data_IF_444071088115
#
_entry.id   IF_444071088115
#
_cell.length_a   1.000
_cell.length_b   1.000
_cell.length_c   1.000
_cell.angle_alpha   90.00
_cell.angle_beta   90.00
_cell.angle_gamma   90.00
#
_symmetry.space_group_name_H-M   'P 1'
#
loop_
_entity.id
_entity.type
_entity.pdbx_description
1 polymer ?
#
# COMPACT_ATOMS: atom_id res chain seq x y z
N UNK A 1 -2.26 -0.75 11.44
CA UNK A 1 -2.04 -0.96 10.16
C UNK A 1 -0.73 -1.90 9.75
N UNK A 2 -1.10 -2.74 8.82
CA UNK A 2 0.00 -3.38 8.04
C UNK A 2 0.43 -2.68 6.97
N UNK A 3 1.72 -3.29 6.83
CA UNK A 3 2.46 -2.38 5.66
C UNK A 3 3.15 -4.27 5.38
N UNK A 4 2.71 -4.34 3.90
CA UNK A 4 3.46 -5.25 3.12
C UNK A 4 4.38 -4.90 2.04
N UNK A 5 5.72 -5.39 2.20
CA UNK A 5 6.35 -4.72 1.30
C UNK A 5 6.97 -5.61 0.01
N UNK A 6 7.07 -5.30 -0.87
CA UNK A 6 7.21 -6.11 -2.35
C UNK A 6 8.65 -5.23 -3.05
N UNK A 7 9.26 -6.31 -3.50
CA UNK A 7 10.80 -6.37 -3.88
C UNK A 7 10.21 -6.40 -5.93
N UNK A 8 9.12 -6.17 -6.16
CA UNK A 8 8.26 -6.19 -7.58
C UNK A 8 8.33 -5.12 -8.33
N UNK A 9 8.09 -4.58 -9.33
CA UNK A 9 6.92 -3.38 -9.39
C UNK A 9 5.66 -3.32 -9.22
N UNK A 10 5.05 -1.96 -9.28
CA UNK A 10 3.91 -2.48 -8.99
C UNK A 10 2.75 -2.23 -10.57
N UNK A 11 2.25 -3.42 -11.47
CA UNK A 11 1.71 -3.11 -12.36
C UNK A 11 0.29 -3.17 -12.65
N UNK A 12 -0.51 -3.02 -12.83
CA UNK A 12 -1.77 -2.82 -12.76
C UNK A 12 -2.13 -2.84 -14.04
N UNK A 13 -1.65 -2.86 -15.17
CA UNK A 13 -2.09 -3.32 -16.75
C UNK A 13 -3.00 -4.35 -16.67
N UNK A 14 -3.03 -4.95 -16.44
CA UNK A 14 -3.58 -6.18 -16.17
C UNK A 14 -4.44 -6.61 -14.83
N UNK A 15 -4.83 -5.36 -14.38
CA UNK A 15 -5.32 -5.59 -12.89
C UNK A 15 -3.75 -5.55 -11.73
N UNK A 16 -3.98 -5.46 -10.40
CA UNK A 16 -3.27 -6.34 -9.43
C UNK A 16 -2.82 -7.62 -9.43
N UNK A 17 -1.81 -7.89 -8.71
CA UNK A 17 -1.01 -9.11 -8.30
C UNK A 17 -2.46 -9.31 -7.03
N UNK A 18 -3.16 -10.65 -7.61
CA UNK A 18 -3.86 -11.27 -6.70
C UNK A 18 -3.53 -11.80 -5.45
N UNK A 19 -2.03 -12.37 -5.72
CA UNK A 19 -1.25 -13.06 -4.82
C UNK A 19 -0.94 -12.07 -3.42
N UNK A 20 -0.86 -10.52 -3.85
CA UNK A 20 -0.35 -9.65 -2.67
C UNK A 20 -1.42 -9.15 -2.08
N UNK A 21 -2.72 -9.21 -2.51
CA UNK A 21 -3.93 -9.05 -2.30
C UNK A 21 -4.61 -10.01 -1.52
N UNK A 22 -4.31 -11.15 -1.42
CA UNK A 22 -4.45 -12.73 -0.36
C UNK A 22 -3.94 -12.27 0.67
N UNK A 23 -2.51 -12.17 0.55
CA UNK A 23 -1.34 -12.20 1.69
C UNK A 23 -1.93 -11.04 2.76
N UNK A 24 -1.71 -9.86 1.87
CA UNK A 24 -2.20 -8.26 3.00
C UNK A 24 -3.62 -8.67 3.65
N UNK A 25 -4.99 -8.78 3.03
CA UNK A 25 -6.33 -9.14 3.58
C UNK A 25 -5.84 -10.69 4.60
N UNK A 26 -4.55 -11.44 4.26
CA UNK A 26 -4.88 -12.42 5.59
C UNK A 26 -3.83 -11.82 6.95
N UNK A 27 -3.55 -11.31 6.74
CA UNK A 27 -2.70 -10.69 7.73
C UNK A 27 -3.35 -9.43 8.22
N UNK A 28 -4.43 -8.35 7.42
CA UNK A 28 -5.32 -8.16 7.96
C UNK A 28 -6.65 -8.93 8.73
N UNK A 29 -6.75 -9.08 8.36
CA UNK A 29 -7.76 -10.87 9.39
C UNK A 29 -7.23 -11.45 10.31
N UNK A 30 -5.86 -11.73 10.51
CA UNK A 30 -4.79 -12.45 11.66
C UNK A 30 -5.01 -11.62 13.32
N UNK A 31 -4.57 -10.35 12.54
CA UNK A 31 -3.78 -9.24 13.19
C UNK A 31 -4.92 -8.14 13.48
N UNK A 32 -6.76 -8.58 12.94
CA UNK A 32 -7.58 -7.33 13.25
C UNK A 32 -7.67 -6.07 13.21
N UNK A 33 -6.72 -5.89 11.72
CA UNK A 33 -6.16 -4.17 11.69
C UNK A 33 -7.03 -4.25 10.68
N UNK A 34 -7.52 -2.72 10.57
CA UNK A 34 -8.64 -1.72 9.74
C UNK A 34 -8.10 -1.68 8.56
N UNK A 35 -6.38 -1.27 8.71
CA UNK A 35 -6.05 -0.60 7.20
C UNK A 35 -4.77 -1.47 7.15
N UNK A 36 -4.31 -1.42 5.81
CA UNK A 36 -3.62 -2.22 4.98
C UNK A 36 -2.86 -1.08 4.38
N UNK A 37 -1.48 -1.30 3.80
CA UNK A 37 -0.85 -0.77 2.16
C UNK A 37 -0.14 -1.84 2.04
N UNK A 38 -0.10 -1.99 0.34
CA UNK A 38 0.49 -2.70 -0.59
C UNK A 38 1.85 -1.65 -0.74
N UNK A 39 3.43 -1.76 -0.10
CA UNK A 39 4.31 -1.10 -0.56
C UNK A 39 5.00 -1.44 -2.17
N UNK A 40 4.76 -0.86 -2.87
CA UNK A 40 6.31 -1.41 -4.01
C UNK A 40 7.15 0.03 -4.43
N UNK A 41 8.51 -0.67 -5.04
CA UNK A 41 9.45 0.92 -5.20
C UNK A 41 8.87 1.31 -6.46
N UNK A 42 9.03 2.52 -6.17
CA UNK A 42 9.54 3.73 -7.48
C UNK A 42 10.10 3.20 -8.49
N UNK A 43 9.81 2.71 -9.60
CA UNK A 43 10.78 2.57 -10.81
C UNK A 43 10.45 3.40 -11.49
N UNK A 44 11.18 3.50 -12.85
CA UNK A 44 10.89 4.69 -14.05
C UNK A 44 10.04 3.30 -15.28
N UNK A 45 8.51 3.27 -14.73
CA UNK A 45 7.53 2.50 -15.61
C UNK A 45 6.48 3.37 -16.31
N UNK A 46 6.67 2.72 -17.67
CA UNK A 46 6.43 3.88 -18.86
C UNK A 46 4.89 2.97 -19.66
N UNK A 47 3.09 3.20 -19.10
CA UNK A 47 2.98 4.24 -18.06
C UNK A 47 3.44 4.50 -16.85
N UNK A 48 2.93 4.77 -15.72
CA UNK A 48 3.07 4.68 -14.37
C UNK A 48 1.57 4.16 -14.31
N UNK A 49 1.79 3.48 -12.84
CA UNK A 49 0.61 2.49 -12.09
C UNK A 49 -0.64 4.09 -11.99
N UNK A 50 -1.75 3.58 -12.07
CA UNK A 50 -3.03 4.73 -12.11
C UNK A 50 -3.68 3.76 -10.93
N UNK A 51 -3.20 2.94 -10.52
CA UNK A 51 -4.08 2.44 -9.34
C UNK A 51 -4.06 2.99 -8.19
N UNK A 52 -2.91 3.65 -7.48
CA UNK A 52 -2.41 4.62 -6.42
C UNK A 52 -3.91 5.82 -6.49
N UNK A 53 -4.18 6.44 -7.74
CA UNK A 53 -5.28 7.27 -7.74
C UNK A 53 -6.17 6.99 -7.13
N UNK A 54 -7.00 5.85 -7.00
CA UNK A 54 -7.75 5.29 -6.27
C UNK A 54 -7.97 4.40 -5.13
N UNK A 55 -6.96 5.09 -4.30
CA UNK A 55 -6.65 4.83 -2.94
C UNK A 55 -7.62 5.55 -2.34
N UNK A 56 -8.51 5.03 -1.07
CA UNK A 56 -8.12 4.27 -0.79
C UNK A 56 -9.05 2.60 -1.51
N UNK A 57 -8.90 1.90 -1.90
CA UNK A 57 -9.67 0.45 -1.71
C UNK A 57 -10.23 -0.29 -0.63
N UNK A 58 -11.20 -0.96 -0.74
CA UNK A 58 -12.07 -1.20 -0.01
C UNK A 58 -11.99 -2.99 -0.01
N UNK A 59 -11.60 -3.90 0.68
CA UNK A 59 -11.75 -5.21 0.93
C UNK A 59 -13.76 -5.76 1.18
N UNK A 60 -13.98 -6.74 0.86
CA UNK A 60 -14.91 -7.13 1.09
C UNK A 60 -15.57 -6.72 3.01
N UNK A 61 -14.42 -7.20 3.78
CA UNK A 61 -14.88 -6.56 4.78
C UNK A 61 -15.18 -5.04 5.67
N UNK A 62 -14.98 -4.15 4.06
CA UNK A 62 -14.74 -3.02 4.44
C UNK A 62 -13.66 -1.86 5.08
N UNK A 63 -12.88 -2.92 5.13
CA UNK A 63 -11.04 -2.53 5.53
C UNK A 63 -10.58 -1.78 4.64
N UNK A 64 -10.20 -0.53 4.80
CA UNK A 64 -8.83 0.05 3.85
C UNK A 64 -7.65 -0.14 3.50
N UNK A 65 -7.45 -0.71 2.39
CA UNK A 65 -6.25 -0.62 1.49
C UNK A 65 -5.68 0.05 0.60
N UNK A 66 -3.81 0.45 0.64
CA UNK A 66 -3.73 1.60 -0.42
C UNK A 66 -2.61 0.87 -1.05
N UNK A 67 -2.64 1.09 -2.19
CA UNK A 67 -1.04 0.87 -3.34
C UNK A 67 -0.27 2.38 -3.08
N UNK A 68 1.01 1.61 -2.56
CA UNK A 68 1.99 3.02 -2.41
C UNK A 68 3.66 2.86 -2.89
N UNK A 69 4.07 3.55 -3.53
CA UNK A 69 5.17 3.87 -4.63
C UNK A 69 6.31 4.42 -3.32
N UNK A 70 7.42 3.91 -2.92
CA UNK A 70 8.38 4.18 -1.87
C UNK A 70 9.71 4.23 -3.12
N UNK A 71 10.32 5.54 -2.56
CA UNK A 71 11.76 5.43 -3.49
C UNK A 71 12.84 4.55 -3.16
N UNK A 72 13.54 4.50 -3.69
CA UNK A 72 14.67 3.60 -3.07
C UNK A 72 15.72 3.84 -2.57
N UNK A 73 16.00 5.12 -2.76
CA UNK A 73 16.56 5.91 -1.93
C UNK A 73 16.76 5.52 -0.44
N UNK A 74 17.63 5.33 0.35
CA UNK A 74 17.39 4.96 1.94
C UNK A 74 16.36 6.29 2.40
N UNK A 75 17.35 7.55 2.30
CA UNK A 75 16.73 9.00 2.97
C UNK A 75 15.37 9.33 2.64
N UNK A 76 15.07 8.71 1.19
CA UNK A 76 13.75 9.26 0.83
C UNK A 76 12.52 8.12 1.35
N UNK A 77 12.90 6.92 1.33
CA UNK A 77 12.05 5.91 1.83
C UNK A 77 11.66 6.07 2.93
N UNK A 78 12.68 5.99 3.68
CA UNK A 78 12.30 6.51 5.27
C UNK A 78 11.37 8.18 5.51
N UNK A 79 11.84 8.80 4.64
CA UNK A 79 11.05 10.19 4.84
C UNK A 79 9.21 10.05 4.39
N UNK A 80 9.43 9.20 3.27
CA UNK A 80 8.07 8.59 2.75
C UNK A 80 7.15 7.77 3.50
N UNK A 81 7.79 6.68 4.14
CA UNK A 81 7.11 6.21 5.01
C UNK A 81 6.94 6.45 6.27
N UNK A 82 7.71 7.12 6.96
CA UNK A 82 7.56 8.09 8.27
C UNK A 82 5.98 8.99 7.93
N UNK A 83 5.81 9.33 6.87
CA UNK A 83 5.11 9.98 6.41
C UNK A 83 4.16 9.25 6.29
N UNK A 84 3.55 8.23 5.77
CA UNK A 84 2.76 7.29 5.64
C UNK A 84 2.13 6.79 7.14
N UNK A 85 3.27 6.20 7.62
CA UNK A 85 2.55 6.11 9.21
C UNK A 85 1.90 7.18 9.99
N UNK A 86 2.79 8.53 9.62
CA UNK A 86 2.03 9.78 10.87
C UNK A 86 0.62 10.12 10.12
N UNK A 87 0.64 10.13 9.18
CA UNK A 87 -0.38 10.55 8.21
C UNK A 87 -1.63 10.26 8.86
N UNK A 88 -1.51 8.82 8.88
CA UNK A 88 -3.16 7.47 8.99
C UNK A 88 -3.04 8.24 10.85
N UNK A 89 -2.13 8.57 11.25
CA UNK A 89 -2.82 8.52 13.29
C UNK A 89 -3.44 10.08 13.11
N UNK A 90 -3.62 11.43 12.22
CA UNK A 90 -4.47 11.80 12.06
C UNK A 90 -5.95 11.68 11.53
N UNK A 91 -6.33 10.76 11.06
CA UNK A 91 -7.50 10.69 10.57
C UNK A 91 -7.98 9.64 11.35
N UNK A 92 -7.72 9.34 12.30
CA UNK A 92 -8.12 8.69 13.81
C UNK A 92 -8.81 9.01 14.78
N UNK A 93 -8.51 10.78 15.19
CA UNK A 93 -8.86 11.48 15.94
C UNK A 93 -9.99 12.51 15.91
N UNK A 94 -10.53 12.55 14.89
CA UNK A 94 -11.64 13.06 14.46
C UNK A 94 -13.44 11.83 14.69
#
# INVERSE_FOLDING_TARGET
MIIDAKCKPLNDRCGVDREDLYQLNSYLTAHKAELGALAYPTLDQQPPPDIQQRNPWLTQQNRAMNFVQLPTTESDCTTALSTLITSRRMDTLD
#
